data_IF_830000952249
#
_entry.id   IF_830000952249
#
_cell.length_a   1.000
_cell.length_b   1.000
_cell.length_c   1.000
_cell.angle_alpha   90.00
_cell.angle_beta   90.00
_cell.angle_gamma   90.00
#
_symmetry.space_group_name_H-M   'P 1'
#
loop_
_entity.id
_entity.type
_entity.pdbx_description
1 polymer ?
#
# COMPACT_ATOMS: atom_id res chain seq x y z
N UNK A 1 10.40 5.78 12.13
CA UNK A 1 9.02 5.76 12.67
C UNK A 1 8.49 7.01 11.16
N UNK A 2 8.00 6.60 9.61
CA UNK A 2 8.01 7.92 8.45
C UNK A 2 6.55 7.94 8.80
N UNK A 3 6.11 8.62 8.91
CA UNK A 3 4.71 9.20 8.14
C UNK A 3 4.55 10.40 7.25
N UNK A 4 3.91 9.61 5.97
CA UNK A 4 3.69 9.78 4.90
C UNK A 4 2.30 10.68 4.77
N UNK A 5 2.45 12.06 4.81
CA UNK A 5 0.82 13.22 4.42
C UNK A 5 0.49 12.89 2.95
N UNK A 6 -0.40 11.78 3.07
CA UNK A 6 -1.24 11.51 1.62
C UNK A 6 -1.89 12.36 0.55
N UNK A 7 -2.09 13.51 1.50
CA UNK A 7 -2.98 15.06 0.93
C UNK A 7 -1.03 15.59 0.26
N UNK A 8 -0.74 15.74 1.11
CA UNK A 8 0.43 16.46 0.50
C UNK A 8 1.29 16.06 -0.50
N UNK A 9 1.37 14.50 -1.07
CA UNK A 9 1.98 13.85 -1.73
C UNK A 9 1.26 13.74 -2.95
N UNK A 10 -0.43 13.82 -2.56
CA UNK A 10 -1.36 13.31 -3.94
C UNK A 10 -1.76 13.98 -4.07
N UNK A 11 -2.18 15.07 -3.00
CA UNK A 11 -3.44 16.08 -3.23
C UNK A 11 -4.67 15.35 -2.68
N UNK A 12 -5.87 16.10 -2.84
CA UNK A 12 -7.03 15.61 -2.20
C UNK A 12 -7.62 14.34 -2.80
N UNK A 13 -7.03 13.72 -4.24
CA UNK A 13 -7.79 12.79 -4.73
C UNK A 13 -6.40 12.02 -5.11
N UNK A 14 -6.24 10.95 -4.52
CA UNK A 14 -5.26 10.11 -4.71
C UNK A 14 -5.63 9.12 -5.95
N UNK A 15 -5.35 9.40 -7.03
CA UNK A 15 -5.87 8.83 -8.06
C UNK A 15 -4.69 8.42 -9.26
N UNK A 16 -3.72 8.42 -8.98
CA UNK A 16 -2.64 8.45 -10.11
C UNK A 16 -1.77 6.79 -9.57
N UNK A 17 -1.60 5.90 -9.79
CA UNK A 17 -1.23 4.72 -10.14
C UNK A 17 -0.01 4.78 -10.14
N UNK A 18 0.54 5.36 -11.33
CA UNK A 18 2.00 5.45 -11.87
C UNK A 18 2.96 6.30 -10.46
N UNK A 19 2.31 7.38 -10.06
CA UNK A 19 2.93 7.79 -9.00
C UNK A 19 3.14 7.34 -7.68
N UNK A 20 1.86 6.85 -7.34
CA UNK A 20 1.99 5.17 -6.23
C UNK A 20 2.83 4.85 -6.54
N UNK A 21 2.63 3.65 -7.40
CA UNK A 21 4.25 2.55 -7.96
C UNK A 21 5.72 3.64 -7.44
N UNK A 22 5.92 4.47 -8.01
CA UNK A 22 6.97 4.87 -7.97
C UNK A 22 6.97 5.84 -6.51
N UNK A 23 6.15 6.04 -5.63
CA UNK A 23 6.26 6.44 -4.41
C UNK A 23 6.98 5.12 -3.39
N UNK A 24 6.06 3.97 -3.88
CA UNK A 24 6.00 2.47 -3.31
C UNK A 24 7.50 2.34 -3.43
N UNK A 25 8.21 2.30 -4.20
CA UNK A 25 9.66 2.02 -4.84
C UNK A 25 10.49 2.45 -3.95
N UNK A 26 10.66 3.96 -4.32
CA UNK A 26 11.43 4.69 -3.70
C UNK A 26 11.22 5.41 -2.48
N UNK A 27 10.48 5.37 -1.82
CA UNK A 27 10.20 5.50 -0.07
C UNK A 27 10.19 4.27 0.77
N UNK A 28 8.62 3.90 0.41
CA UNK A 28 8.24 3.17 1.32
C UNK A 28 8.62 1.53 1.14
N UNK A 29 9.23 1.04 0.49
CA UNK A 29 9.45 -0.14 0.15
C UNK A 29 11.06 0.18 1.26
N UNK A 30 12.55 0.59 0.82
CA UNK A 30 12.83 0.86 1.65
C UNK A 30 13.01 1.12 3.06
N UNK A 31 11.98 2.44 3.49
CA UNK A 31 11.98 2.44 5.13
C UNK A 31 11.70 0.96 5.88
N UNK A 32 10.62 0.08 4.80
CA UNK A 32 10.32 -1.38 5.60
C UNK A 32 11.67 -1.73 5.42
N UNK A 33 12.59 -1.50 4.87
CA UNK A 33 13.82 -2.51 4.68
C UNK A 33 14.57 -2.18 6.01
N UNK A 34 14.38 -0.77 6.31
CA UNK A 34 15.19 -0.62 7.70
C UNK A 34 14.30 -0.97 8.91
N UNK A 35 13.55 -1.85 8.98
CA UNK A 35 12.35 -2.16 9.87
C UNK A 35 11.87 -1.04 10.55
N UNK A 36 11.59 0.39 9.92
CA UNK A 36 10.99 1.34 10.36
C UNK A 36 9.25 1.22 9.91
N UNK A 37 8.53 1.78 11.32
CA UNK A 37 7.11 1.72 11.33
C UNK A 37 7.03 2.70 9.89
N UNK A 38 6.07 2.86 9.50
CA UNK A 38 5.70 3.98 8.18
C UNK A 38 3.80 3.87 8.75
N UNK A 39 3.48 5.39 8.91
CA UNK A 39 2.16 5.53 8.92
C UNK A 39 1.86 6.23 7.57
N UNK A 40 0.68 5.59 6.79
CA UNK A 40 -0.06 6.73 5.99
C UNK A 40 -0.97 7.48 6.86
N UNK A 41 -1.26 8.47 6.46
CA UNK A 41 -1.62 9.27 6.77
C UNK A 41 -3.08 10.11 5.82
N UNK A 42 -4.22 10.07 5.96
CA UNK A 42 -5.20 10.36 5.17
C UNK A 42 -5.48 11.64 5.24
N UNK A 43 -5.39 12.07 6.30
CA UNK A 43 -6.29 13.33 6.87
C UNK A 43 -6.43 14.55 5.15
N UNK A 44 -7.55 15.01 5.13
CA UNK A 44 -7.77 16.04 3.53
C UNK A 44 -8.00 15.13 2.22
N UNK A 45 -7.96 13.57 2.83
CA UNK A 45 -8.19 12.87 1.34
C UNK A 45 -9.59 12.63 1.40
N UNK A 46 -10.16 13.14 0.14
CA UNK A 46 -11.49 12.46 0.01
C UNK A 46 -11.70 11.74 -1.05
N UNK A 47 -10.74 11.13 -2.29
CA UNK A 47 -11.12 9.65 -2.86
C UNK A 47 -9.58 8.92 -2.91
N UNK A 48 -9.75 7.94 -3.16
CA UNK A 48 -8.46 6.90 -3.31
C UNK A 48 -9.04 5.91 -4.30
N UNK A 49 -8.75 6.05 -5.85
CA UNK A 49 -9.02 5.21 -6.60
C UNK A 49 -8.73 3.78 -6.41
N UNK A 50 -8.76 2.64 -7.14
CA UNK A 50 -9.17 1.61 -6.93
C UNK A 50 -7.30 1.20 -7.49
N UNK A 51 -6.82 2.15 -8.69
CA UNK A 51 -5.97 2.11 -9.80
C UNK A 51 -4.50 2.39 -8.59
N UNK A 52 -4.98 3.69 -7.74
CA UNK A 52 -4.07 3.87 -6.63
C UNK A 52 -3.85 3.08 -5.84
N UNK A 53 -4.65 2.68 -5.19
CA UNK A 53 -4.95 1.63 -3.81
C UNK A 53 -4.47 0.21 -4.72
N UNK A 54 -4.46 -0.18 -5.57
CA UNK A 54 -3.59 -1.63 -6.10
C UNK A 54 -2.44 -1.05 -6.48
N UNK A 55 -2.31 -0.42 -6.79
CA UNK A 55 -0.40 0.28 -7.47
C UNK A 55 0.46 0.18 -6.12
N UNK A 56 -0.03 1.07 -4.76
CA UNK A 56 0.67 1.23 -3.63
C UNK A 56 0.51 0.36 -2.76
N UNK A 57 -0.94 -0.32 -2.15
CA UNK A 57 -1.01 -1.54 -1.11
C UNK A 57 -1.09 -2.64 -1.95
N UNK A 58 -1.41 -2.74 -2.81
CA UNK A 58 -1.71 -3.97 -3.64
C UNK A 58 -0.26 -4.80 -3.91
N UNK A 59 0.58 -4.27 -4.50
CA UNK A 59 2.02 -4.50 -5.02
C UNK A 59 2.70 -4.17 -3.59
N UNK A 60 2.58 -3.68 -2.56
CA UNK A 60 3.56 -3.42 -1.34
C UNK A 60 2.72 -5.23 -0.48
N UNK A 61 2.03 -5.26 -0.49
CA UNK A 61 1.49 -6.90 -0.30
C UNK A 61 2.28 -7.94 -0.88
N UNK A 62 1.74 -8.04 -2.25
CA UNK A 62 2.27 -8.79 -3.15
C UNK A 62 3.90 -8.87 -3.11
N UNK A 63 4.52 -7.89 -2.77
CA UNK A 63 6.27 -8.26 -2.94
C UNK A 63 6.22 -8.54 -1.19
N UNK A 64 5.91 -8.05 -0.29
CA UNK A 64 6.49 -8.40 1.22
C UNK A 64 5.52 -8.77 1.92
N UNK A 65 3.97 -9.70 1.44
CA UNK A 65 3.24 -10.38 1.97
C UNK A 65 2.84 -9.73 3.11
N UNK A 66 2.41 -10.63 4.25
CA UNK A 66 1.38 -10.17 5.42
C UNK A 66 2.06 -9.77 6.25
N UNK A 67 3.51 -9.60 6.42
CA UNK A 67 4.22 -9.10 7.08
C UNK A 67 4.86 -7.63 7.20
N UNK A 68 4.37 -6.88 5.97
CA UNK A 68 4.71 -5.52 5.91
C UNK A 68 3.55 -4.79 6.44
N UNK A 69 2.50 -5.70 6.73
CA UNK A 69 1.22 -4.92 7.70
C UNK A 69 1.48 -4.97 8.84
N UNK A 70 2.38 -5.41 9.70
CA UNK A 70 2.64 -5.70 10.83
C UNK A 70 3.74 -4.07 11.53
N UNK A 71 4.19 -2.98 10.24
CA UNK A 71 4.92 -2.11 10.43
C UNK A 71 4.44 -1.19 9.73
N UNK A 72 3.05 -1.11 9.23
CA UNK A 72 2.53 -0.19 8.67
C UNK A 72 0.92 -0.01 9.47
N UNK A 73 0.90 1.69 9.80
CA UNK A 73 -0.40 2.08 10.44
C UNK A 73 -0.96 3.40 9.15
N UNK A 74 -2.37 2.90 9.08
CA UNK A 74 -3.66 4.00 8.32
C UNK A 74 -4.10 5.15 9.44
N UNK A 75 -4.03 6.04 9.07
CA UNK A 75 -5.06 6.90 10.35
C UNK A 75 -5.30 7.67 8.98
N UNK A 76 -6.12 8.12 9.91
CA UNK A 76 -7.46 9.89 9.33
C UNK A 76 -7.52 9.45 8.32
N UNK A 77 -8.43 8.05 8.05
CA UNK A 77 -9.08 7.40 6.70
C UNK A 77 -10.65 7.32 7.03
N UNK A 78 -11.35 7.77 6.09
CA UNK A 78 -12.29 8.04 5.58
C UNK A 78 -13.41 6.88 5.54
N UNK A 79 -14.35 6.07 5.60
CA UNK A 79 -14.96 4.88 5.44
C UNK A 79 -14.31 4.54 4.02
N UNK A 80 -14.67 5.32 3.01
CA UNK A 80 -14.31 5.20 1.58
C UNK A 80 -12.85 4.91 1.14
N UNK A 81 -11.99 5.35 1.80
CA UNK A 81 -10.43 5.27 1.76
C UNK A 81 -10.12 4.40 2.76
N UNK A 82 -10.40 3.66 3.84
CA UNK A 82 -10.80 2.48 4.50
C UNK A 82 -11.09 1.52 3.39
N UNK A 83 -11.80 1.62 2.64
CA UNK A 83 -12.61 0.57 1.73
C UNK A 83 -11.58 0.13 0.50
N UNK A 84 -11.26 1.35 0.04
CA UNK A 84 -10.18 1.31 -0.72
C UNK A 84 -8.94 0.55 -0.48
N UNK A 85 -8.48 0.71 0.58
CA UNK A 85 -6.85 0.36 0.92
C UNK A 85 -7.25 -1.01 1.40
N UNK A 86 -8.56 -1.78 2.32
CA UNK A 86 -8.76 -3.01 1.88
C UNK A 86 -8.94 -3.33 0.50
N UNK A 87 -9.44 -3.35 -0.10
CA UNK A 87 -9.43 -3.59 -1.32
C UNK A 87 -8.21 -3.95 -1.97
N UNK A 88 -7.03 -2.98 -1.92
CA UNK A 88 -5.75 -3.29 -2.34
C UNK A 88 -5.33 -4.13 -1.57
N UNK A 89 -4.90 -4.50 -0.51
CA UNK A 89 -4.50 -5.24 0.31
C UNK A 89 -4.99 -6.55 0.15
N UNK A 90 -6.46 -6.90 0.00
CA UNK A 90 -6.66 -7.89 0.04
C UNK A 90 -6.26 -8.66 -1.63
N UNK A 91 -6.43 -8.10 -3.27
CA UNK A 91 -5.79 -8.34 -3.98
C UNK A 91 -4.31 -8.63 -3.73
N UNK A 92 -3.65 -7.79 -2.89
CA UNK A 92 -1.84 -8.25 -3.05
C UNK A 92 -1.86 -9.32 -2.42
N UNK A 93 -2.90 -9.53 -1.34
CA UNK A 93 -2.94 -11.29 -0.33
C UNK A 93 -3.35 -12.58 -1.35
N UNK A 94 -4.42 -12.36 -2.33
CA UNK A 94 -5.06 -13.18 -3.33
C UNK A 94 -3.74 -13.40 -4.40
N UNK A 95 -2.63 -12.44 -4.98
CA UNK A 95 -1.93 -12.73 -5.82
C UNK A 95 -0.53 -13.12 -5.26
N UNK A 96 -0.28 -12.80 -3.74
CA UNK A 96 0.68 -13.42 -2.96
C UNK A 96 0.75 -14.90 -3.00
N UNK A 97 -0.53 -15.34 -2.49
CA UNK A 97 -0.52 -16.77 -2.15
C UNK A 97 -0.69 -17.64 -3.13
N UNK A 98 -1.04 -17.04 -4.61
CA UNK A 98 -1.42 -18.00 -5.67
C UNK A 98 0.44 -18.07 -6.38
N UNK A 99 1.31 -16.56 -6.38
CA UNK A 99 2.37 -16.22 -6.38
C UNK A 99 3.28 -17.68 -5.88
N UNK A 100 3.52 -17.66 -4.38
CA UNK A 100 4.06 -18.93 -3.92
C UNK A 100 3.72 -20.16 -3.54
N UNK A 101 2.35 -20.49 -4.38
CA UNK A 101 1.94 -21.72 -4.82
C UNK A 101 2.37 -22.14 -6.48
N UNK A 102 2.98 -21.10 -7.29
CA UNK A 102 3.44 -21.78 -8.59
C UNK A 102 4.77 -21.82 -8.28
N UNK A 103 5.40 -21.17 -7.23
CA UNK A 103 6.76 -21.52 -7.36
C UNK A 103 6.87 -22.91 -6.28
N UNK A 104 6.48 -23.30 -5.78
CA UNK A 104 5.82 -24.29 -4.50
C UNK A 104 5.69 -25.66 -5.66
N UNK A 105 5.28 -25.59 -6.26
CA UNK A 105 4.88 -27.21 -7.31
C UNK A 105 6.26 -26.97 -8.52
N UNK A 106 7.26 -26.10 -8.61
CA UNK A 106 8.23 -26.09 -9.57
C UNK A 106 9.58 -26.64 -8.68
N UNK A 107 9.28 -28.17 -8.12
CA UNK A 107 10.58 -28.30 -7.24
C UNK A 107 10.19 -29.60 -6.90
#
# INVERSE_FOLDING_TARGET
MNTYKMQDLFGIVCGDGTKALAFLKDCVLPSLQEKDSTVFDFDGVRVLSSSFSNALFGNLVLKEGKSALTHIKFVNTSSLVQSEIKSGITLGLSKHSKKWRAEAVTV
#
